data_IF_095478189249
#
_entry.id   IF_095478189249
#
_cell.length_a   1.000
_cell.length_b   1.000
_cell.length_c   1.000
_cell.angle_alpha   90.00
_cell.angle_beta   90.00
_cell.angle_gamma   90.00
#
_symmetry.space_group_name_H-M   'P 1'
#
loop_
_entity.id
_entity.type
_entity.pdbx_description
1 polymer ?
#
# COMPACT_ATOMS: atom_id res chain seq x y z
N UNK A 1 3.84 -12.91 -19.58
CA UNK A 1 3.06 -13.89 -19.32
C UNK A 1 2.11 -13.20 -18.32
N UNK A 2 0.78 -13.13 -17.94
CA UNK A 2 -0.14 -12.50 -16.99
C UNK A 2 0.00 -13.54 -15.81
N UNK A 3 0.19 -14.71 -16.22
CA UNK A 3 0.72 -15.81 -15.38
C UNK A 3 2.03 -15.27 -14.24
N UNK A 4 3.11 -14.46 -14.72
CA UNK A 4 3.82 -14.50 -13.82
C UNK A 4 3.78 -13.06 -13.23
N UNK A 5 3.55 -12.44 -13.62
CA UNK A 5 2.82 -10.97 -12.67
C UNK A 5 1.94 -11.70 -11.65
N UNK A 6 0.81 -12.12 -12.19
CA UNK A 6 -0.14 -12.95 -10.73
C UNK A 6 0.94 -13.68 -9.85
N UNK A 7 1.93 -14.61 -9.97
CA UNK A 7 2.51 -15.46 -9.28
C UNK A 7 3.61 -14.51 -8.29
N UNK A 8 3.78 -13.19 -9.15
CA UNK A 8 4.82 -12.54 -8.45
C UNK A 8 4.21 -11.54 -7.14
N UNK A 9 2.62 -11.18 -7.57
CA UNK A 9 1.52 -10.81 -6.53
C UNK A 9 1.24 -11.25 -5.38
N UNK A 10 0.83 -12.71 -5.67
CA UNK A 10 0.62 -13.65 -4.72
C UNK A 10 1.96 -14.16 -4.07
N UNK A 11 3.11 -14.37 -4.31
CA UNK A 11 4.34 -14.42 -3.61
C UNK A 11 4.54 -13.04 -2.55
N UNK A 12 4.31 -11.84 -3.40
CA UNK A 12 4.52 -11.30 -2.26
C UNK A 12 3.65 -10.60 -1.33
N UNK A 13 2.07 -10.78 -1.48
CA UNK A 13 1.28 -11.12 -0.61
C UNK A 13 1.40 -11.99 0.42
N UNK A 14 2.28 -13.53 0.21
CA UNK A 14 2.46 -14.22 1.18
C UNK A 14 3.38 -13.78 2.38
N UNK A 15 4.90 -13.18 1.38
CA UNK A 15 5.31 -12.66 2.35
C UNK A 15 4.93 -11.26 2.97
N UNK A 16 4.16 -10.53 2.67
CA UNK A 16 3.22 -9.60 3.51
C UNK A 16 2.46 -10.11 4.98
N UNK A 17 1.80 -11.24 4.31
CA UNK A 17 1.07 -12.01 5.32
C UNK A 17 2.26 -12.62 6.57
N UNK A 18 3.14 -13.15 6.23
CA UNK A 18 4.24 -13.95 6.99
C UNK A 18 4.80 -12.77 7.66
N UNK A 19 5.32 -11.37 7.07
CA UNK A 19 6.35 -10.24 7.66
C UNK A 19 4.75 -9.98 8.87
N UNK A 20 4.15 -9.10 8.48
CA UNK A 20 2.58 -9.24 9.62
C UNK A 20 2.11 -10.12 10.75
N UNK A 21 2.52 -11.43 10.16
CA UNK A 21 2.51 -12.02 11.52
C UNK A 21 3.74 -12.43 12.08
N UNK A 22 4.57 -11.84 12.12
CA UNK A 22 5.80 -12.27 12.33
C UNK A 22 6.17 -10.78 13.75
N UNK A 23 5.34 -9.93 12.85
CA UNK A 23 5.41 -8.55 13.51
C UNK A 23 4.77 -7.83 14.45
N UNK A 24 3.45 -8.50 14.33
CA UNK A 24 2.01 -7.97 15.30
C UNK A 24 2.17 -6.64 15.44
N UNK A 25 1.93 -5.63 14.35
CA UNK A 25 2.19 -4.14 14.72
C UNK A 25 1.18 -4.03 15.20
N UNK A 26 1.30 -2.78 16.79
CA UNK A 26 -0.28 -2.17 17.03
C UNK A 26 0.19 -1.07 17.10
N UNK A 27 -1.42 -0.38 16.44
CA UNK A 27 -0.85 1.19 16.58
C UNK A 27 -1.63 1.56 17.73
N UNK A 28 -1.59 2.66 18.67
CA UNK A 28 -1.62 3.26 19.63
C UNK A 28 -1.86 4.96 19.28
N UNK A 29 -2.81 5.30 19.50
CA UNK A 29 -3.51 6.68 19.12
C UNK A 29 -3.76 7.09 20.61
N UNK A 30 -3.03 8.24 20.96
CA UNK A 30 -2.73 9.26 21.50
C UNK A 30 -2.89 10.48 21.39
N UNK A 31 -3.80 11.33 22.68
CA UNK A 31 -3.89 12.61 21.99
C UNK A 31 -2.50 13.05 21.90
N UNK A 32 -1.94 13.62 20.47
CA UNK A 32 -1.09 13.99 20.10
C UNK A 32 0.59 13.42 19.89
N UNK A 33 0.19 12.32 20.01
CA UNK A 33 0.80 10.85 19.84
C UNK A 33 0.21 9.74 19.48
N UNK A 34 0.91 9.38 17.86
CA UNK A 34 0.84 7.92 17.35
C UNK A 34 2.07 7.24 16.93
N UNK A 35 1.78 6.02 18.11
CA UNK A 35 3.06 5.02 18.59
C UNK A 35 2.61 3.86 18.02
N UNK A 36 3.96 3.22 17.17
CA UNK A 36 3.77 1.59 17.14
C UNK A 36 4.28 1.23 17.44
N UNK A 37 4.08 -0.18 17.97
CA UNK A 37 4.80 -1.15 19.06
C UNK A 37 4.39 -2.14 18.31
N UNK A 38 5.60 -2.66 18.01
CA UNK A 38 5.78 -4.34 17.35
C UNK A 38 5.78 -5.07 18.47
N UNK A 39 5.57 -6.16 18.88
CA UNK A 39 5.28 -7.29 19.58
C UNK A 39 6.40 -7.98 20.21
N UNK A 40 7.57 -7.49 19.32
CA UNK A 40 8.71 -8.40 18.98
C UNK A 40 9.93 -7.45 19.96
N UNK A 41 10.84 -8.75 20.47
CA UNK A 41 11.93 -8.55 21.65
C UNK A 41 13.02 -7.69 21.04
N UNK A 42 12.98 -7.65 19.31
CA UNK A 42 14.03 -7.13 18.53
C UNK A 42 13.35 -5.82 17.99
N UNK A 43 12.39 -5.33 18.44
CA UNK A 43 11.09 -4.34 17.33
C UNK A 43 12.64 -2.78 17.18
N UNK A 44 12.76 -2.83 15.96
CA UNK A 44 13.41 -1.92 15.68
C UNK A 44 12.64 -0.34 15.07
N UNK A 45 12.94 0.82 15.02
CA UNK A 45 12.25 1.54 14.31
C UNK A 45 12.59 1.47 12.61
N UNK A 46 13.80 0.87 12.23
CA UNK A 46 13.96 0.30 10.64
C UNK A 46 12.85 -0.76 10.66
N UNK A 47 12.87 -1.72 11.60
CA UNK A 47 11.84 -2.76 10.93
C UNK A 47 10.29 -2.32 11.36
N UNK A 48 9.58 -1.37 11.76
CA UNK A 48 8.54 -0.89 11.67
C UNK A 48 8.00 -0.13 10.38
N UNK A 49 9.36 0.68 9.99
CA UNK A 49 9.02 1.56 9.14
C UNK A 49 8.92 0.78 7.49
N UNK A 50 9.90 -0.72 7.69
CA UNK A 50 9.95 -1.02 6.40
C UNK A 50 8.71 -2.40 6.51
N UNK A 51 7.96 -2.55 7.72
CA UNK A 51 7.02 -3.22 7.78
C UNK A 51 5.87 -2.01 7.15
N UNK A 52 5.97 -1.22 7.36
CA UNK A 52 4.52 0.31 7.21
C UNK A 52 5.13 0.07 5.74
N UNK A 53 5.95 0.69 4.91
CA UNK A 53 6.88 0.41 3.69
C UNK A 53 5.96 -0.33 2.68
N UNK A 54 6.31 -1.86 2.85
CA UNK A 54 5.95 -2.92 2.68
C UNK A 54 4.74 -2.66 2.19
N UNK A 55 4.08 -2.43 2.76
CA UNK A 55 1.90 -2.45 2.21
C UNK A 55 1.93 -1.39 1.22
N UNK A 56 2.83 -0.27 1.10
CA UNK A 56 2.36 0.75 -0.18
C UNK A 56 3.09 -0.38 -1.41
N UNK A 57 3.96 -1.00 -1.36
CA UNK A 57 4.25 -2.01 -3.03
C UNK A 57 2.61 -3.35 -2.78
N UNK A 58 2.20 -3.41 -1.69
CA UNK A 58 1.01 -4.16 -2.23
C UNK A 58 -0.09 -3.05 -3.35
N UNK A 59 -0.20 -1.76 -2.69
CA UNK A 59 -0.94 -1.36 -3.42
C UNK A 59 -0.19 -0.91 -5.21
N UNK A 60 1.02 -0.39 -4.54
CA UNK A 60 1.26 -0.42 -6.44
C UNK A 60 1.10 -1.81 -7.48
N UNK A 61 1.33 -2.56 -6.38
CA UNK A 61 0.90 -3.98 -7.75
C UNK A 61 -0.40 -4.09 -7.49
N UNK A 62 -1.03 -3.74 -6.54
CA UNK A 62 -2.77 -4.40 -6.75
C UNK A 62 -3.26 -2.46 -8.42
N UNK A 63 -2.73 -1.64 -8.07
CA UNK A 63 -2.93 -0.46 -9.31
C UNK A 63 -2.29 -1.19 -10.28
N UNK A 64 -0.82 -1.73 -11.21
CA UNK A 64 -0.48 -2.30 -11.91
C UNK A 64 -1.38 -3.25 -11.82
N UNK A 65 -2.11 -4.28 -11.47
CA UNK A 65 -3.00 -5.64 -11.77
C UNK A 65 -4.06 -5.05 -12.12
N UNK A 66 -4.96 -3.76 -11.45
CA UNK A 66 -6.24 -2.89 -12.22
C UNK A 66 -5.95 -2.38 -13.66
N UNK A 67 -4.46 -1.85 -13.79
CA UNK A 67 -4.40 -1.08 -14.76
C UNK A 67 -4.35 -2.04 -15.78
N UNK A 68 -3.76 -3.18 -15.81
CA UNK A 68 -3.14 -4.22 -16.96
C UNK A 68 -4.65 -4.81 -16.91
N UNK A 69 -5.33 -5.28 -16.33
CA UNK A 69 -6.99 -5.61 -16.84
C UNK A 69 -7.54 -4.64 -17.63
N UNK A 70 -8.11 -3.51 -16.78
CA UNK A 70 -8.55 -2.28 -17.79
C UNK A 70 -7.65 -2.54 -19.32
N UNK A 71 -6.59 -2.51 -19.51
CA UNK A 71 -6.15 -2.50 -20.79
C UNK A 71 -6.66 -3.37 -21.24
N UNK A 72 -6.67 -5.12 -20.85
CA UNK A 72 -6.82 -5.70 -21.76
C UNK A 72 -8.47 -5.79 -22.36
N UNK A 73 -9.08 -5.98 -21.14
CA UNK A 73 -10.63 -5.45 -21.11
C UNK A 73 -10.91 -4.05 -22.67
N UNK A 74 -10.26 -3.48 -22.55
CA UNK A 74 -10.39 -1.78 -23.20
C UNK A 74 -10.06 -2.16 -24.87
N UNK A 75 -8.85 -3.49 -24.88
CA UNK A 75 -8.49 -3.86 -26.49
C UNK A 75 -9.12 -4.57 -27.29
N UNK A 76 -10.74 -5.00 -26.46
CA UNK A 76 -11.89 -5.30 -26.94
C UNK A 76 -12.80 -4.89 -27.62
N UNK A 77 -12.88 -3.18 -27.16
CA UNK A 77 -13.84 -2.44 -27.64
C UNK A 77 -13.75 -1.20 -27.65
N UNK A 78 -12.72 -0.91 -28.24
CA UNK A 78 -12.74 0.57 -29.13
C UNK A 78 -13.37 1.19 -30.34
N UNK A 79 -14.74 1.49 -29.56
CA UNK A 79 -14.84 2.72 -31.41
C UNK A 79 -14.19 3.93 -31.79
N UNK A 80 -13.91 3.24 -32.77
CA UNK A 80 -12.71 4.22 -33.53
C UNK A 80 -12.48 5.96 -32.91
N UNK A 81 -13.43 6.14 -32.39
CA UNK A 81 -13.57 7.76 -32.19
C UNK A 81 -12.77 8.31 -30.62
N UNK A 82 -12.28 7.09 -29.83
CA UNK A 82 -11.26 7.34 -28.77
C UNK A 82 -9.82 7.28 -28.98
N UNK A 83 -9.56 7.19 -30.30
CA UNK A 83 -7.86 7.10 -30.66
C UNK A 83 -7.39 8.23 -30.72
N UNK A 84 -8.17 9.77 -30.74
CA UNK A 84 -7.41 11.03 -30.85
C UNK A 84 -7.48 11.72 -29.67
N UNK A 85 -7.51 11.01 -28.36
CA UNK A 85 -6.49 11.24 -26.76
C UNK A 85 -5.53 10.49 -27.09
N UNK A 86 -4.00 11.44 -27.23
CA UNK A 86 -2.97 10.81 -26.94
C UNK A 86 -2.56 10.05 -26.24
N UNK A 87 -3.62 10.76 -24.75
CA UNK A 87 -3.36 10.48 -23.57
C UNK A 87 -3.91 8.82 -23.03
N UNK A 88 -4.61 8.54 -23.60
CA UNK A 88 -5.15 7.05 -23.36
C UNK A 88 -4.99 6.20 -24.65
N UNK A 89 -4.13 6.34 -25.60
CA UNK A 89 -3.75 5.27 -26.80
C UNK A 89 -3.37 3.46 -25.56
N UNK A 90 -4.14 2.69 -25.86
CA UNK A 90 -3.72 1.59 -25.50
C UNK A 90 -2.40 1.43 -25.32
N UNK A 91 -2.03 1.18 -24.37
CA UNK A 91 -0.50 0.93 -23.96
C UNK A 91 -0.15 -0.44 -24.53
N UNK A 92 0.73 -0.60 -24.84
CA UNK A 92 1.37 -1.62 -25.72
C UNK A 92 1.08 -2.86 -24.99
N UNK A 93 0.04 -3.39 -24.50
CA UNK A 93 -0.21 -4.74 -23.55
C UNK A 93 1.16 -5.57 -23.70
N UNK A 94 2.15 -5.85 -24.68
CA UNK A 94 3.33 -6.03 -24.88
C UNK A 94 4.41 -5.42 -23.96
N UNK A 95 4.31 -4.50 -23.65
CA UNK A 95 5.05 -3.66 -22.58
C UNK A 95 5.23 -4.38 -21.66
N UNK A 96 4.09 -4.56 -20.41
CA UNK A 96 3.62 -5.31 -19.48
C UNK A 96 4.28 -6.41 -19.28
N UNK A 97 4.67 -7.39 -20.79
CA UNK A 97 5.32 -9.05 -20.65
C UNK A 97 6.89 -8.85 -20.54
N UNK A 98 7.39 -7.20 -20.83
CA UNK A 98 8.93 -7.20 -21.18
C UNK A 98 9.71 -7.88 -19.90
N UNK A 99 10.82 -8.29 -19.94
CA UNK A 99 11.35 -8.11 -18.51
C UNK A 99 11.88 -7.01 -18.24
N UNK A 100 12.17 -5.57 -19.38
CA UNK A 100 12.62 -4.23 -18.98
C UNK A 100 11.59 -3.63 -18.00
N UNK A 101 10.43 -3.90 -18.19
CA UNK A 101 9.14 -3.36 -17.55
C UNK A 101 8.82 -3.59 -16.15
N UNK A 102 9.36 -4.71 -15.68
CA UNK A 102 9.10 -5.15 -14.76
C UNK A 102 10.56 -4.67 -13.62
N UNK A 103 11.66 -4.67 -14.30
CA UNK A 103 13.09 -4.37 -13.73
C UNK A 103 13.23 -2.90 -13.55
N UNK A 104 12.26 -2.31 -14.44
CA UNK A 104 12.23 -0.74 -14.43
C UNK A 104 10.78 -0.55 -12.95
N UNK A 105 10.02 -1.19 -13.66
CA UNK A 105 8.91 -0.82 -12.10
C UNK A 105 8.96 -1.47 -10.89
N UNK A 106 10.24 -2.28 -10.62
CA UNK A 106 10.52 -3.17 -9.38
C UNK A 106 11.91 -2.10 -8.68
N UNK A 107 12.74 -1.36 -9.72
CA UNK A 107 13.82 -0.31 -9.68
C UNK A 107 12.87 0.73 -9.32
N UNK A 108 11.96 1.44 -9.49
CA UNK A 108 11.17 2.32 -9.43
C UNK A 108 10.30 2.36 -7.77
N UNK A 109 9.93 1.38 -7.67
CA UNK A 109 8.90 0.78 -6.37
C UNK A 109 9.85 0.97 -5.14
N UNK A 110 11.60 -0.36 -5.19
CA UNK A 110 12.77 0.05 -4.68
C UNK A 110 13.26 1.70 -4.28
N UNK A 111 13.36 2.34 -5.44
CA UNK A 111 13.78 3.83 -5.15
C UNK A 111 12.50 4.08 -4.24
N UNK A 112 11.55 4.37 -4.47
CA UNK A 112 10.72 4.90 -3.77
C UNK A 112 10.15 4.49 -2.73
N UNK A 113 10.57 3.35 -2.17
CA UNK A 113 10.76 2.86 -0.79
C UNK A 113 11.33 3.03 0.09
N UNK A 114 12.98 3.24 -0.45
CA UNK A 114 13.67 3.66 0.13
C UNK A 114 14.31 5.22 0.21
N UNK A 115 13.39 5.94 -0.57
CA UNK A 115 13.21 7.13 -0.37
C UNK A 115 12.52 7.65 0.58
N UNK A 116 11.20 6.86 1.14
CA UNK A 116 10.27 6.86 2.14
C UNK A 116 10.74 6.14 3.44
N UNK A 117 11.49 5.46 3.12
CA UNK A 117 12.66 4.91 4.53
C UNK A 117 13.77 5.47 5.15
N UNK A 118 14.10 6.49 3.93
CA UNK A 118 15.33 7.63 4.64
C UNK A 118 14.36 8.45 5.10
N UNK A 119 13.58 9.15 4.27
CA UNK A 119 12.67 10.53 5.30
C UNK A 119 12.27 10.40 6.73
N UNK A 120 11.33 9.08 6.01
CA UNK A 120 10.64 8.55 7.96
C UNK A 120 11.96 8.02 8.82
N UNK A 121 12.83 7.78 8.53
CA UNK A 121 14.10 7.35 9.73
C UNK A 121 14.39 9.07 9.75
N UNK A 122 14.82 10.06 9.35
CA UNK A 122 15.27 11.58 9.58
C UNK A 122 14.11 12.07 10.11
N UNK A 123 13.24 12.24 9.70
CA UNK A 123 12.10 12.97 10.72
C UNK A 123 11.01 12.65 11.90
N UNK A 124 11.39 11.31 11.61
CA UNK A 124 10.69 10.44 12.82
C UNK A 124 11.29 10.98 14.56
N UNK A 125 11.17 11.22 15.68
CA UNK A 125 11.66 11.79 16.30
C UNK A 125 12.86 10.58 17.20
N UNK A 126 13.68 10.48 17.47
CA UNK A 126 14.46 9.29 18.35
C UNK A 126 14.24 9.65 19.52
N UNK A 127 13.42 8.88 20.54
CA UNK A 127 13.93 9.21 22.30
C UNK A 127 13.32 10.35 22.75
N UNK A 128 12.21 10.78 22.60
CA UNK A 128 11.52 11.33 23.31
C UNK A 128 10.81 10.35 24.73
N UNK A 129 11.69 10.27 25.77
CA UNK A 129 11.55 9.81 26.72
C UNK A 129 10.11 9.57 27.26
N UNK A 130 9.53 10.63 27.62
CA UNK A 130 8.27 11.05 28.01
C UNK A 130 7.17 10.46 27.05
N UNK A 131 7.28 10.51 25.63
CA UNK A 131 6.35 10.06 24.92
C UNK A 131 6.44 8.93 24.54
N UNK A 132 7.42 8.00 24.74
CA UNK A 132 7.63 6.74 24.53
C UNK A 132 6.83 5.95 26.31
N UNK A 133 7.40 6.88 27.16
CA UNK A 133 7.30 6.22 28.22
C UNK A 133 5.45 6.19 28.58
N UNK A 134 5.13 7.46 28.20
CA UNK A 134 3.60 7.35 28.16
C UNK A 134 2.72 6.66 27.08
N UNK A 135 3.56 5.95 26.14
CA UNK A 135 3.11 5.25 25.46
C UNK A 135 2.75 3.78 25.62
N UNK A 136 4.13 3.37 26.46
CA UNK A 136 4.16 2.33 27.60
C UNK A 136 2.94 1.70 28.04
N UNK A 137 3.04 2.79 28.82
CA UNK A 137 1.90 2.89 30.23
C UNK A 137 0.43 2.28 29.74
N UNK A 138 0.52 3.46 28.24
CA UNK A 138 -1.14 3.14 27.82
C UNK A 138 -1.18 1.61 27.15
N UNK A 139 -0.22 1.43 26.61
CA UNK A 139 0.36 -0.33 26.07
C UNK A 139 -0.23 -1.28 27.42
N UNK A 140 0.48 -1.21 28.52
CA UNK A 140 0.34 -1.93 29.32
C UNK A 140 -1.15 -2.03 29.82
N UNK A 141 -1.74 -1.06 30.30
CA UNK A 141 -3.06 -0.93 30.57
C UNK A 141 -3.84 -1.05 29.36
N UNK A 142 -3.77 -1.09 27.91
CA UNK A 142 -4.67 -1.40 27.61
C UNK A 142 -4.88 -3.26 26.89
N UNK A 143 -3.15 -3.88 27.11
CA UNK A 143 -3.28 -5.02 26.63
C UNK A 143 -2.79 -5.74 27.59
N UNK A 144 -1.93 -5.82 28.39
CA UNK A 144 -1.89 -6.38 29.98
C UNK A 144 -0.33 -6.81 29.72
N UNK A 145 0.88 -6.33 28.95
CA UNK A 145 1.39 -7.11 28.29
C UNK A 145 2.62 -5.77 28.83
N UNK A 146 3.64 -6.45 29.22
CA UNK A 146 5.23 -5.80 29.76
C UNK A 146 6.04 -5.22 27.97
N UNK A 147 5.81 -4.43 27.57
CA UNK A 147 6.77 -4.03 26.32
C UNK A 147 8.65 -3.65 26.57
N UNK A 148 9.16 -4.33 26.37
CA UNK A 148 10.90 -3.90 26.42
C UNK A 148 11.23 -2.72 25.97
N UNK A 149 10.70 -2.83 24.42
CA UNK A 149 10.73 -2.11 23.54
C UNK A 149 10.10 -1.43 22.19
N UNK A 150 9.33 -0.26 22.18
CA UNK A 150 8.47 0.29 21.44
C UNK A 150 8.91 1.72 20.90
N UNK A 151 8.16 1.70 19.36
CA UNK A 151 8.91 3.03 18.74
C UNK A 151 7.93 3.90 18.61
N UNK A 152 7.88 5.35 19.18
CA UNK A 152 6.76 6.31 18.72
C UNK A 152 7.04 7.12 17.23
N UNK A 153 6.12 6.54 16.79
CA UNK A 153 6.46 7.07 15.18
C UNK A 153 6.53 8.19 14.74
N UNK A 154 5.25 9.17 15.46
CA UNK A 154 4.74 10.28 15.60
C UNK A 154 4.31 11.28 16.64
N UNK A 155 5.52 11.91 17.20
CA UNK A 155 5.32 12.75 18.58
C UNK A 155 5.11 14.62 17.62
N UNK A 156 4.05 14.47 17.88
CA UNK A 156 3.18 15.98 16.79
C UNK A 156 3.81 17.25 17.86
N UNK A 157 3.61 17.39 19.37
CA UNK A 157 3.95 18.00 20.47
C UNK A 157 5.46 17.47 21.44
N UNK A 158 6.48 17.94 20.85
CA UNK A 158 8.06 18.01 21.31
C UNK A 158 8.32 19.09 22.28
N UNK A 159 8.14 19.23 22.98
CA UNK A 159 8.80 19.88 24.45
C UNK A 159 7.86 21.50 24.48
N UNK A 160 6.74 21.05 24.39
CA UNK A 160 5.21 22.20 23.72
C UNK A 160 5.33 23.04 22.75
N UNK A 161 6.31 22.39 21.87
CA UNK A 161 5.78 23.27 20.71
C UNK A 161 5.67 22.29 19.27
N UNK A 162 4.54 22.27 18.64
CA UNK A 162 4.40 21.57 17.25
C UNK A 162 5.60 21.18 16.33
N UNK A 163 5.63 19.94 16.32
CA UNK A 163 6.78 19.43 15.38
C UNK A 163 6.34 19.29 14.13
N UNK A 164 6.24 20.43 13.48
CA UNK A 164 5.79 20.14 11.98
C UNK A 164 6.30 19.54 10.74
N UNK A 165 7.28 18.81 11.29
CA UNK A 165 7.81 17.87 10.32
C UNK A 165 7.02 16.95 10.11
N UNK A 166 7.27 16.48 11.54
CA UNK A 166 6.07 15.07 11.62
C UNK A 166 5.03 15.34 11.32
N UNK A 167 4.00 16.49 11.72
CA UNK A 167 2.71 16.90 10.93
C UNK A 167 3.14 16.78 9.53
N UNK A 168 3.57 17.40 8.28
CA UNK A 168 3.65 17.16 7.06
C UNK A 168 4.00 15.96 6.91
N UNK A 169 4.92 14.96 7.75
CA UNK A 169 5.10 14.13 7.03
C UNK A 169 3.95 12.96 6.88
N UNK A 170 3.14 13.04 8.40
CA UNK A 170 1.92 12.48 8.24
C UNK A 170 0.63 13.03 7.36
N UNK A 171 1.13 13.88 7.14
CA UNK A 171 -0.46 14.65 5.77
C UNK A 171 0.17 14.36 4.47
N UNK A 172 1.15 13.90 4.38
CA UNK A 172 2.04 13.54 2.96
C UNK A 172 1.40 11.91 3.06
N UNK A 173 1.44 11.50 4.13
CA UNK A 173 1.38 9.83 3.88
C UNK A 173 -0.25 9.71 4.20
N UNK A 174 -1.32 10.68 4.35
CA UNK A 174 -2.32 10.23 4.83
C UNK A 174 -2.99 11.04 2.93
N UNK A 175 -2.51 11.77 2.50
CA UNK A 175 -2.57 12.16 0.82
C UNK A 175 -2.72 11.16 0.08
N UNK A 176 -1.08 10.74 0.22
CA UNK A 176 -0.83 9.72 -0.67
C UNK A 176 -1.58 8.44 -0.61
N UNK A 177 -2.00 7.93 0.64
CA UNK A 177 -3.01 6.80 0.84
C UNK A 177 -4.25 7.09 0.54
N UNK A 178 -4.93 8.29 0.58
CA UNK A 178 -6.27 8.70 -0.09
C UNK A 178 -6.25 8.86 -1.54
N UNK A 179 -5.30 9.12 -2.07
CA UNK A 179 -4.80 9.46 -3.51
C UNK A 179 -4.85 7.91 -4.29
N UNK A 180 -4.24 6.87 -3.51
CA UNK A 180 -3.81 5.47 -3.75
C UNK A 180 -5.26 4.94 -3.94
N UNK A 181 -6.40 4.89 -3.03
CA UNK A 181 -7.22 4.22 -2.45
C UNK A 181 -8.38 4.69 -3.62
N UNK A 182 -8.29 6.08 -3.78
CA UNK A 182 -9.28 6.73 -5.08
C UNK A 182 -9.17 6.27 -6.07
N UNK A 183 -7.67 5.98 -6.65
CA UNK A 183 -7.16 5.23 -8.22
C UNK A 183 -7.38 3.93 -8.26
N UNK A 184 -7.14 3.32 -7.30
CA UNK A 184 -7.57 2.00 -6.72
C UNK A 184 -9.49 1.32 -7.18
N UNK A 185 -9.87 2.50 -6.31
CA UNK A 185 -11.43 2.13 -6.44
C UNK A 185 -12.12 2.86 -8.04
N UNK A 186 -11.43 4.14 -8.29
CA UNK A 186 -11.88 4.46 -9.86
C UNK A 186 -11.46 2.98 -10.70
N UNK A 187 -10.02 2.49 -10.81
CA UNK A 187 -9.82 1.74 -11.51
C UNK A 187 -10.56 0.41 -10.96
N UNK A 188 -10.98 -0.17 -10.04
CA UNK A 188 -11.90 -0.95 -9.85
C UNK A 188 -13.14 -0.82 -10.71
N UNK A 189 -13.98 0.63 -10.14
CA UNK A 189 -15.32 0.61 -10.85
C UNK A 189 -15.10 0.81 -12.27
N UNK A 190 -14.46 1.38 -12.93
CA UNK A 190 -14.69 0.74 -14.40
C UNK A 190 -13.68 -0.46 -15.20
N UNK A 191 -12.86 -1.27 -14.32
CA UNK A 191 -13.15 -2.42 -14.82
C UNK A 191 -14.39 -3.15 -14.39
N UNK A 192 -14.97 -2.90 -13.37
CA UNK A 192 -16.45 -3.47 -13.17
C UNK A 192 -17.63 -3.23 -14.48
N UNK A 193 -17.49 -1.64 -14.67
CA UNK A 193 -18.30 -1.01 -15.82
C UNK A 193 -17.95 -2.09 -17.15
N UNK A 194 -16.77 -1.70 -17.59
CA UNK A 194 -16.53 -3.14 -18.79
C UNK A 194 -16.47 -4.32 -18.70
N UNK A 195 -16.16 -4.85 -18.17
CA UNK A 195 -16.41 -6.58 -17.83
C UNK A 195 -18.16 -6.69 -17.44
N UNK A 196 -19.36 -5.53 -17.05
CA UNK A 196 -20.59 -6.00 -17.32
C UNK A 196 -21.68 -5.68 -18.51
N UNK A 197 -20.39 -4.64 -19.08
CA UNK A 197 -21.24 -4.11 -20.41
C UNK A 197 -20.45 -5.34 -21.67
N UNK A 198 -19.58 -5.82 -21.49
CA UNK A 198 -18.79 -6.47 -21.91
C UNK A 198 -19.37 -8.07 -22.48
N UNK A 199 -20.80 -7.95 -23.83
CA UNK A 199 -21.53 -9.23 -24.43
C UNK A 199 -20.69 -9.74 -24.95
N UNK A 200 -19.12 -9.56 -25.41
CA UNK A 200 -18.49 -10.93 -26.24
C UNK A 200 -17.62 -11.96 -25.54
N UNK A 201 -18.06 -11.59 -23.85
CA UNK A 201 -17.24 -12.14 -22.61
C UNK A 201 -18.05 -13.46 -22.72
N UNK A 202 -17.33 -15.02 -22.70
CA UNK A 202 -18.22 -15.76 -22.27
C UNK A 202 -18.24 -15.80 -21.14
N UNK A 203 -19.69 -16.08 -20.47
CA UNK A 203 -20.25 -16.32 -18.84
C UNK A 203 -19.63 -16.42 -17.88
N UNK A 204 -18.47 -17.65 -18.51
CA UNK A 204 -17.70 -18.38 -17.41
C UNK A 204 -16.66 -17.65 -17.18
N UNK A 205 -15.80 -16.95 -18.20
CA UNK A 205 -14.65 -15.76 -18.14
C UNK A 205 -15.09 -14.63 -17.59
N UNK A 206 -16.51 -13.88 -17.50
CA UNK A 206 -17.39 -12.54 -17.03
C UNK A 206 -17.01 -13.06 -15.46
N UNK A 207 -17.67 -14.45 -15.31
CA UNK A 207 -17.68 -14.97 -13.58
C UNK A 207 -16.49 -15.00 -12.82
N UNK A 208 -15.49 -15.74 -13.78
CA UNK A 208 -13.86 -15.34 -12.69
C UNK A 208 -13.54 -14.00 -13.03
N UNK A 209 -13.75 -13.03 -14.13
CA UNK A 209 -13.46 -11.86 -13.74
C UNK A 209 -13.85 -10.85 -12.84
N UNK A 210 -15.20 -11.21 -12.58
CA UNK A 210 -16.03 -10.40 -11.31
C UNK A 210 -15.24 -10.87 -10.25
N UNK A 211 -14.78 -12.40 -9.68
CA UNK A 211 -14.58 -13.04 -8.72
C UNK A 211 -13.43 -12.29 -8.55
N UNK A 212 -12.34 -12.04 -9.48
CA UNK A 212 -11.18 -11.58 -8.75
C UNK A 212 -11.06 -10.24 -8.86
N UNK A 213 -11.86 -9.36 -9.14
CA UNK A 213 -12.28 -8.07 -9.06
C UNK A 213 -12.79 -7.59 -7.22
N UNK A 214 -13.66 -8.45 -7.36
CA UNK A 214 -14.43 -8.49 -5.67
C UNK A 214 -13.30 -9.11 -5.18
N UNK A 215 -12.43 -9.97 -5.42
CA UNK A 215 -11.11 -10.90 -4.14
C UNK A 215 -10.16 -9.38 -4.39
N UNK A 216 -10.36 -8.71 -5.10
CA UNK A 216 -9.18 -7.23 -5.07
C UNK A 216 -9.36 -6.10 -4.66
N UNK A 217 -10.70 -6.40 -4.32
CA UNK A 217 -10.97 -4.75 -3.58
C UNK A 217 -11.03 -5.79 -2.13
N UNK A 218 -11.79 -6.45 -1.92
CA UNK A 218 -11.57 -7.35 -0.43
C UNK A 218 -9.78 -6.92 0.15
N UNK A 219 -9.43 -7.44 -1.13
CA UNK A 219 -7.66 -7.43 -0.30
C UNK A 219 -7.61 -5.74 -0.25
N UNK A 220 -7.71 -5.07 -0.86
CA UNK A 220 -7.47 -3.29 -0.81
C UNK A 220 -8.26 -2.80 0.47
N UNK A 221 -9.17 -3.41 0.89
CA UNK A 221 -9.94 -2.74 2.18
C UNK A 221 -9.12 -3.50 3.41
N UNK A 222 -9.05 -4.47 3.08
CA UNK A 222 -8.21 -5.84 4.41
C UNK A 222 -6.83 -4.82 4.69
N UNK A 223 -6.22 -4.31 3.40
CA UNK A 223 -4.67 -4.08 3.73
C UNK A 223 -4.91 -2.18 3.96
N UNK A 224 -6.09 -1.40 4.20
CA UNK A 224 -6.33 0.01 4.47
C UNK A 224 -6.34 -0.27 5.67
#
# INVERSE_FOLDING_TARGET
SYANLLTLFASYDVILIVLNYMLIPRAIALPYVLAVVLEVQYGSKLLTCFHSISFLVSYASLITHFLYRFWIVAKFRQPALFVSKSCFRPFNIAWFSTVKFYAGWLLCVICFCAFLLFITMKITSSEGIIAQQTAFTVYQHKFGGEIRRGWVIFDYIVESRPNISVIFLTLFYMITRGIKFSQVSTMAYFTYRRIATAFALSAQSRSAQLRLLVTACVQGIVSS
#
